data_IF_843361383522
#
_entry.id   IF_843361383522
#
_cell.length_a   1.000
_cell.length_b   1.000
_cell.length_c   1.000
_cell.angle_alpha   90.00
_cell.angle_beta   90.00
_cell.angle_gamma   90.00
#
_symmetry.space_group_name_H-M   'P 1'
#
loop_
_entity.id
_entity.type
_entity.pdbx_description
1 polymer ?
#
# COMPACT_ATOMS: atom_id res chain seq x y z
N UNK A 1 -23.49 -0.43 -5.73
CA UNK A 1 -22.71 -1.06 -4.55
C UNK A 1 -22.21 0.57 -3.31
N UNK A 2 -23.05 0.55 -2.73
CA UNK A 2 -23.83 1.37 -1.23
C UNK A 2 -22.96 0.98 0.10
N UNK A 3 -22.30 -0.41 0.36
CA UNK A 3 -21.35 -0.57 1.47
C UNK A 3 -20.26 0.33 1.33
N UNK A 4 -19.25 0.17 2.27
CA UNK A 4 -18.33 0.31 2.92
C UNK A 4 -17.22 -0.83 2.07
N UNK A 5 -16.85 -0.71 0.90
CA UNK A 5 -15.50 -1.89 -0.20
C UNK A 5 -14.32 -1.82 0.72
N UNK A 6 -14.25 -0.93 1.98
CA UNK A 6 -12.81 -0.76 2.79
C UNK A 6 -13.43 -0.62 4.00
N UNK A 7 -13.32 -1.44 5.22
CA UNK A 7 -13.39 -0.71 6.12
C UNK A 7 -12.76 -0.51 7.22
N UNK A 8 -11.07 -0.97 6.43
CA UNK A 8 -10.00 0.16 7.02
C UNK A 8 -9.86 1.71 6.79
N UNK A 9 -10.24 1.70 5.21
CA UNK A 9 -10.92 3.26 4.97
C UNK A 9 -12.04 4.28 5.91
N UNK A 10 -12.97 3.39 6.06
CA UNK A 10 -14.25 3.78 6.71
C UNK A 10 -13.75 4.13 8.10
N UNK A 11 -12.79 3.30 9.15
CA UNK A 11 -12.60 3.45 10.03
C UNK A 11 -11.49 4.73 10.15
N UNK A 12 -10.67 5.18 8.79
CA UNK A 12 -10.16 6.04 8.59
C UNK A 12 -10.27 7.09 8.21
N UNK A 13 -11.96 7.23 7.65
CA UNK A 13 -12.28 8.79 7.30
C UNK A 13 -12.64 9.77 7.55
N UNK A 14 -12.96 10.98 7.45
CA UNK A 14 -13.36 12.26 8.15
C UNK A 14 -14.71 11.91 8.85
N UNK A 15 -15.90 10.93 8.28
CA UNK A 15 -16.75 10.80 8.97
C UNK A 15 -16.71 9.57 10.27
N UNK A 16 -15.98 8.76 9.99
CA UNK A 16 -15.76 7.70 11.26
C UNK A 16 -15.42 8.33 12.68
N UNK A 17 -14.27 9.37 11.94
CA UNK A 17 -13.68 10.61 13.09
C UNK A 17 -15.07 11.51 13.56
N UNK A 18 -15.34 11.63 13.43
CA UNK A 18 -16.81 12.41 13.55
C UNK A 18 -17.25 11.91 14.70
N UNK A 19 -17.88 10.68 14.21
CA UNK A 19 -18.98 10.41 14.88
C UNK A 19 -18.56 8.65 15.37
N UNK A 20 -17.64 8.24 15.53
CA UNK A 20 -16.94 6.88 15.97
C UNK A 20 -17.58 7.14 17.18
N UNK A 21 -17.89 7.92 18.72
CA UNK A 21 -18.52 7.68 19.91
C UNK A 21 -20.01 7.04 19.54
N UNK A 22 -20.69 8.21 18.98
CA UNK A 22 -22.08 7.76 19.02
C UNK A 22 -22.42 6.10 17.87
N UNK A 23 -21.28 6.19 16.72
CA UNK A 23 -21.38 4.53 16.05
C UNK A 23 -21.03 3.57 17.17
N UNK A 24 -20.33 3.92 18.13
CA UNK A 24 -19.75 2.89 19.16
C UNK A 24 -21.04 2.49 20.34
N UNK A 25 -21.29 3.72 20.56
CA UNK A 25 -22.88 3.61 21.05
C UNK A 25 -24.25 2.52 20.92
N UNK A 26 -24.08 2.88 19.13
CA UNK A 26 -24.96 2.17 18.32
C UNK A 26 -24.81 0.71 18.19
N UNK A 27 -23.46 0.26 18.79
CA UNK A 27 -22.64 -1.46 18.50
C UNK A 27 -21.60 -1.86 17.56
N UNK A 28 -21.52 -0.34 16.98
CA UNK A 28 -20.21 -0.25 15.74
C UNK A 28 -19.23 -0.96 16.49
N UNK A 29 -18.61 -1.82 15.82
CA UNK A 29 -16.82 -2.85 16.75
C UNK A 29 -16.51 -3.20 14.94
N UNK A 30 -14.81 -3.40 15.24
CA UNK A 30 -14.40 -4.08 14.49
C UNK A 30 -13.24 -4.74 14.56
N UNK A 31 -13.31 -5.64 14.02
CA UNK A 31 -13.05 -6.79 14.27
C UNK A 31 -11.58 -6.77 13.34
N UNK A 32 -10.64 -6.85 13.77
CA UNK A 32 -9.15 -6.96 13.18
C UNK A 32 -8.80 -8.51 12.84
N UNK A 33 -8.14 -8.40 11.71
CA UNK A 33 -7.87 -9.35 10.81
C UNK A 33 -6.52 -9.41 10.40
N UNK A 34 -5.29 -9.93 10.91
CA UNK A 34 -3.62 -10.26 10.64
C UNK A 34 -3.67 -10.50 9.24
N UNK A 35 -4.34 -11.16 8.61
CA UNK A 35 -4.19 -12.37 7.42
C UNK A 35 -4.84 -12.08 6.10
N UNK A 36 -5.68 -10.77 5.82
CA UNK A 36 -6.73 -10.22 4.89
C UNK A 36 -6.78 -10.87 3.50
N UNK A 37 -5.23 -10.67 3.24
CA UNK A 37 -4.65 -11.44 2.07
C UNK A 37 -4.03 -12.19 1.22
N UNK A 38 -4.51 -13.03 0.42
CA UNK A 38 -3.81 -14.20 -0.56
C UNK A 38 -4.25 -14.59 -1.71
N UNK A 39 -2.98 -15.01 -2.53
CA UNK A 39 -3.17 -15.69 -3.87
C UNK A 39 -3.17 -16.96 -3.84
N UNK A 40 -3.58 -17.71 -4.97
CA UNK A 40 -3.88 -19.09 -4.70
C UNK A 40 -2.94 -19.40 -6.47
N UNK A 41 -2.16 -20.19 -6.80
CA UNK A 41 -1.38 -20.19 -8.10
C UNK A 41 -1.35 -21.38 -8.15
N UNK A 42 -1.66 -21.95 -9.77
CA UNK A 42 -2.12 -23.19 -9.88
C UNK A 42 -1.30 -24.17 -10.13
N UNK A 43 0.28 -24.16 -9.68
CA UNK A 43 1.35 -25.10 -9.25
C UNK A 43 0.61 -25.47 -7.49
N UNK A 44 -0.70 -25.19 -7.07
CA UNK A 44 -0.82 -25.64 -5.95
C UNK A 44 -0.48 -24.81 -4.72
N UNK A 45 0.75 -23.90 -5.34
CA UNK A 45 1.10 -22.72 -3.99
C UNK A 45 0.25 -21.59 -3.95
N UNK A 46 0.48 -21.32 -2.69
CA UNK A 46 -0.54 -19.63 -2.32
C UNK A 46 0.83 -18.77 -1.92
N UNK A 47 0.76 -17.21 -1.72
CA UNK A 47 0.92 -16.60 -0.88
C UNK A 47 0.65 -15.42 0.02
N UNK A 48 0.23 -15.38 0.53
CA UNK A 48 -0.34 -14.69 1.92
C UNK A 48 0.28 -13.51 2.62
N UNK A 49 -0.24 -12.09 2.37
CA UNK A 49 0.71 -10.87 3.17
C UNK A 49 -0.33 -10.77 4.86
N UNK A 50 0.50 -10.71 5.93
CA UNK A 50 0.07 -10.19 6.97
C UNK A 50 0.28 -9.18 7.29
N UNK A 51 -0.73 -8.27 8.46
CA UNK A 51 0.12 -6.70 8.36
C UNK A 51 1.30 -7.28 9.36
N UNK A 52 1.79 -8.61 10.20
CA UNK A 52 2.72 -8.73 10.50
C UNK A 52 4.26 -8.97 9.42
N UNK A 53 4.80 -7.68 9.32
CA UNK A 53 5.83 -8.04 8.62
C UNK A 53 7.39 -8.96 8.33
N UNK A 54 7.77 -9.56 9.72
CA UNK A 54 8.31 -10.96 9.65
C UNK A 54 7.49 -11.72 9.62
N UNK A 55 6.59 -12.11 9.55
CA UNK A 55 5.30 -13.05 9.09
C UNK A 55 5.40 -13.15 7.95
N UNK A 56 5.46 -11.88 6.90
CA UNK A 56 5.32 -12.30 5.09
C UNK A 56 6.56 -12.31 4.93
N UNK A 57 7.75 -11.73 5.52
CA UNK A 57 8.92 -11.71 4.92
C UNK A 57 9.51 -13.48 5.42
N UNK A 58 8.72 -13.99 6.40
CA UNK A 58 8.92 -15.88 6.63
C UNK A 58 8.57 -16.85 5.51
N UNK A 59 7.20 -16.20 5.15
CA UNK A 59 6.07 -16.64 3.97
C UNK A 59 7.70 -16.63 2.79
N UNK A 60 7.67 -15.29 2.44
CA UNK A 60 8.90 -14.95 1.47
C UNK A 60 9.95 -15.68 1.50
N UNK A 61 10.06 -16.01 2.56
CA UNK A 61 11.88 -16.92 2.59
C UNK A 61 11.43 -18.44 2.06
N UNK A 62 10.34 -18.66 2.40
CA UNK A 62 9.67 -20.01 1.63
C UNK A 62 10.24 -20.23 0.17
N UNK A 63 9.64 -19.37 -0.70
CA UNK A 63 9.98 -18.83 -2.08
C UNK A 63 11.46 -18.25 -2.42
N UNK A 64 11.55 -17.56 -1.86
CA UNK A 64 13.38 -16.91 -2.30
C UNK A 64 13.75 -15.82 -0.99
N UNK A 65 15.07 -15.89 -0.38
CA UNK A 65 15.52 -15.22 0.79
C UNK A 65 15.89 -13.92 0.14
N UNK A 66 16.26 -13.51 -1.37
CA UNK A 66 16.04 -12.34 -1.86
C UNK A 66 14.88 -11.78 -1.89
N UNK A 67 13.68 -12.00 -2.15
CA UNK A 67 12.47 -11.60 -2.01
C UNK A 67 12.00 -11.21 -0.76
N UNK A 68 12.27 -11.84 0.43
CA UNK A 68 12.14 -11.31 2.46
C UNK A 68 12.64 -10.49 2.33
N UNK A 69 14.18 -10.38 1.74
CA UNK A 69 14.72 -8.84 1.91
C UNK A 69 14.21 -7.18 1.41
N UNK A 70 14.00 -8.10 0.10
CA UNK A 70 13.19 -6.95 -0.84
C UNK A 70 11.50 -6.65 0.43
N UNK A 71 11.57 -7.39 0.47
CA UNK A 71 9.84 -6.93 1.22
C UNK A 71 10.30 -6.06 2.92
N UNK A 72 11.42 -6.66 3.49
CA UNK A 72 11.82 -5.66 4.29
C UNK A 72 12.34 -4.19 3.70
N UNK A 73 13.37 -4.38 2.90
CA UNK A 73 13.59 -3.05 2.16
C UNK A 73 12.34 -1.92 1.90
N UNK A 74 11.49 -2.42 1.15
CA UNK A 74 10.06 -2.06 0.66
C UNK A 74 9.23 -1.25 1.68
N UNK A 75 8.86 -2.67 2.99
CA UNK A 75 8.06 -1.71 3.68
C UNK A 75 9.19 -0.82 4.31
N UNK A 76 10.44 -0.66 4.98
CA UNK A 76 10.82 0.38 5.68
C UNK A 76 10.99 1.52 5.33
N UNK A 77 10.95 1.56 3.65
CA UNK A 77 10.46 2.21 3.00
C UNK A 77 9.58 3.39 2.39
N UNK A 78 8.49 2.39 3.08
CA UNK A 78 7.07 2.84 2.53
C UNK A 78 6.83 4.38 3.17
N UNK A 79 7.06 4.57 4.64
CA UNK A 79 6.90 5.62 5.27
C UNK A 79 7.47 7.07 4.77
N UNK A 80 8.55 6.60 4.16
CA UNK A 80 8.79 8.03 2.78
C UNK A 80 8.41 8.03 1.66
N UNK A 81 7.63 7.43 1.44
CA UNK A 81 7.09 7.28 -0.13
C UNK A 81 5.46 7.57 0.08
N UNK A 82 5.05 7.38 1.23
CA UNK A 82 3.63 7.39 1.56
C UNK A 82 2.96 9.24 2.14
N UNK A 83 4.06 9.62 2.25
CA UNK A 83 3.58 10.79 2.66
C UNK A 83 3.16 11.72 1.33
N UNK A 84 4.06 11.08 0.11
CA UNK A 84 3.82 11.76 -1.11
C UNK A 84 2.91 11.40 -1.69
N UNK A 85 2.50 10.12 -1.87
CA UNK A 85 1.52 9.48 -2.55
C UNK A 85 0.34 9.43 -2.10
N UNK A 86 -0.12 10.29 -0.86
CA UNK A 86 -1.43 10.48 -0.12
C UNK A 86 -1.32 11.49 -0.37
N UNK A 87 -0.82 12.68 -0.43
CA UNK A 87 -0.41 14.29 -1.08
C UNK A 87 -0.83 13.77 -2.01
N UNK A 88 -0.80 13.65 -3.32
CA UNK A 88 -0.73 13.37 -4.83
C UNK A 88 -2.38 12.65 -4.92
N UNK A 89 -3.02 11.50 -4.05
CA UNK A 89 -3.76 11.12 -4.15
C UNK A 89 -5.33 11.97 -3.69
N UNK A 90 -4.64 12.45 -2.35
CA UNK A 90 -5.62 13.62 -1.82
C UNK A 90 -5.83 14.80 -2.21
N UNK A 91 -5.09 14.89 -3.41
CA UNK A 91 -4.86 16.45 -3.90
C UNK A 91 -5.94 16.50 -5.08
N UNK A 92 -6.85 17.66 -5.15
CA UNK A 92 -7.51 17.82 -6.65
C UNK A 92 -7.07 17.56 -7.95
N UNK A 93 -7.92 16.72 -8.69
CA UNK A 93 -7.25 16.67 -9.99
C UNK A 93 -7.23 17.83 -11.15
N UNK A 94 -6.49 18.97 -10.43
CA UNK A 94 -6.20 20.04 -11.32
C UNK A 94 -4.84 20.37 -11.26
N UNK A 95 -4.17 20.82 -12.72
CA UNK A 95 -3.29 21.27 -13.37
C UNK A 95 -1.96 22.03 -12.08
N UNK A 96 -2.87 23.23 -11.87
CA UNK A 96 -1.90 23.89 -10.40
C UNK A 96 -1.70 22.99 -9.34
N UNK A 97 -2.75 22.21 -8.78
CA UNK A 97 -2.65 21.02 -7.29
C UNK A 97 -1.16 19.60 -8.28
N UNK A 98 -1.23 19.32 -9.02
CA UNK A 98 -0.52 18.51 -9.63
C UNK A 98 0.99 19.33 -10.47
N UNK A 99 0.91 20.26 -10.57
CA UNK A 99 2.14 21.44 -10.77
C UNK A 99 2.92 21.14 -9.52
N UNK A 100 2.18 21.65 -8.24
CA UNK A 100 2.95 22.18 -7.06
C UNK A 100 2.73 20.50 -6.38
N UNK A 101 2.45 19.95 -6.41
CA UNK A 101 2.96 18.12 -6.13
C UNK A 101 4.42 17.55 -6.70
N UNK A 102 4.09 18.02 -7.92
CA UNK A 102 5.53 17.41 -8.82
C UNK A 102 6.84 18.28 -8.26
N UNK A 103 6.66 19.48 -8.27
CA UNK A 103 7.76 20.73 -7.82
C UNK A 103 8.34 20.00 -6.73
N UNK A 104 7.22 20.02 -5.27
CA UNK A 104 7.75 19.26 -4.04
C UNK A 104 8.23 17.73 -3.97
N UNK A 105 8.03 17.11 -4.82
CA UNK A 105 8.19 15.86 -5.47
C UNK A 105 9.86 16.43 -5.81
N UNK A 106 10.31 16.54 -6.62
CA UNK A 106 11.30 16.93 -7.05
C UNK A 106 11.96 17.50 -6.43
N UNK A 107 11.47 18.46 -5.82
CA UNK A 107 12.61 19.17 -4.62
C UNK A 107 12.92 18.41 -3.30
N UNK A 108 11.99 17.45 -3.03
CA UNK A 108 12.60 16.30 -1.65
C UNK A 108 13.29 15.15 -2.23
N UNK A 109 13.09 14.78 -3.60
CA UNK A 109 13.66 13.57 -3.55
C UNK A 109 14.77 13.49 -5.03
N UNK A 110 15.19 14.73 -5.64
CA UNK A 110 15.32 15.28 -7.07
C UNK A 110 14.72 14.34 -8.14
N UNK A 111 15.72 14.33 -9.29
CA UNK A 111 14.99 14.15 -10.34
C UNK A 111 14.78 12.52 -10.44
N UNK A 112 15.83 11.45 -9.70
CA UNK A 112 15.63 10.34 -9.66
C UNK A 112 14.10 9.86 -9.00
N UNK A 113 14.16 10.18 -7.85
CA UNK A 113 13.01 10.13 -6.60
C UNK A 113 11.85 10.61 -7.65
N UNK A 114 11.52 11.47 -8.16
CA UNK A 114 10.50 11.58 -9.31
C UNK A 114 10.37 10.83 -10.33
N UNK A 115 11.37 10.53 -10.98
CA UNK A 115 11.17 9.27 -11.98
C UNK A 115 10.22 8.18 -11.45
N UNK A 116 10.95 7.50 -10.28
CA UNK A 116 10.71 6.96 -9.44
C UNK A 116 9.04 6.62 -9.25
N UNK A 117 9.15 7.56 -8.62
CA UNK A 117 7.19 7.64 -8.51
C UNK A 117 6.33 8.00 -9.48
N UNK A 118 6.97 8.56 -10.67
CA UNK A 118 6.65 8.22 -12.14
C UNK A 118 5.82 7.30 -12.76
N UNK A 119 7.58 6.25 -12.60
CA UNK A 119 7.16 4.53 -13.23
C UNK A 119 6.67 3.98 -12.37
N UNK A 120 6.17 4.24 -11.09
CA UNK A 120 5.52 3.45 -9.67
C UNK A 120 3.57 3.47 -10.83
N UNK A 121 3.71 5.24 -10.43
CA UNK A 121 2.06 5.37 -10.79
C UNK A 121 2.00 5.09 -12.62
N UNK A 122 2.84 4.94 -13.65
CA UNK A 122 2.60 4.34 -14.78
C UNK A 122 2.56 2.87 -15.37
N UNK A 123 3.26 2.26 -14.44
CA UNK A 123 3.36 0.61 -14.00
C UNK A 123 2.16 0.28 -13.75
N UNK A 124 1.83 -1.08 -14.42
CA UNK A 124 0.56 -2.10 -13.77
C UNK A 124 1.40 -2.63 -12.39
N UNK A 125 0.86 -2.91 -11.57
CA UNK A 125 0.99 -3.38 -10.46
C UNK A 125 1.74 -4.95 -10.77
N UNK A 126 1.16 -5.30 -11.57
CA UNK A 126 2.34 -6.53 -12.18
C UNK A 126 3.48 -6.69 -12.27
N UNK A 127 3.83 -5.41 -13.68
CA UNK A 127 4.87 -4.83 -13.91
C UNK A 127 6.17 -4.66 -12.94
N UNK A 128 5.23 -3.83 -11.50
CA UNK A 128 6.06 -3.67 -10.51
C UNK A 128 6.49 -4.16 -9.69
N UNK A 129 5.82 -5.46 -9.43
CA UNK A 129 6.09 -6.74 -8.53
C UNK A 129 7.39 -7.10 -9.52
N UNK A 130 7.41 -7.95 -10.70
CA UNK A 130 8.30 -8.45 -11.52
C UNK A 130 9.91 -7.74 -11.47
N UNK A 131 9.74 -6.26 -11.42
CA UNK A 131 10.84 -5.93 -11.44
C UNK A 131 11.55 -5.60 -9.50
N UNK A 132 10.78 -6.03 -8.74
CA UNK A 132 11.22 -6.29 -7.17
C UNK A 132 11.24 -7.26 -6.99
N UNK A 133 10.49 -8.45 -7.49
CA UNK A 133 10.84 -9.96 -6.70
C UNK A 133 11.31 -10.82 -7.51
N UNK A 134 12.11 -11.69 -7.04
CA UNK A 134 12.48 -12.99 -8.36
C UNK A 134 11.37 -14.14 -8.53
N UNK A 135 10.74 -14.52 -7.69
CA UNK A 135 9.36 -15.42 -7.80
C UNK A 135 8.03 -14.88 -7.99
N UNK A 136 7.66 -15.35 -9.26
CA UNK A 136 6.37 -15.24 -9.61
C UNK A 136 5.23 -15.64 -8.94
N UNK A 137 5.49 -15.80 -7.63
CA UNK A 137 4.13 -16.04 -6.47
C UNK A 137 3.96 -15.10 -5.21
N UNK A 138 4.26 -13.66 -6.12
CA UNK A 138 3.89 -12.34 -5.54
C UNK A 138 2.70 -11.48 -6.28
#
# INVERSE_FOLDING_TARGET
>A
DFGAMNLSLFAGSAFHRKYANELKSHGLEFAPVADCFASAFPDGKWFGVSNDLEKTASRLAAFSAADAAAWRRLVGAFPGEAEHLFRLLGSPMSARALAGTAWNLWRKKGFAGALDTGRLLLSSPRAWLEANFETPHV
#
